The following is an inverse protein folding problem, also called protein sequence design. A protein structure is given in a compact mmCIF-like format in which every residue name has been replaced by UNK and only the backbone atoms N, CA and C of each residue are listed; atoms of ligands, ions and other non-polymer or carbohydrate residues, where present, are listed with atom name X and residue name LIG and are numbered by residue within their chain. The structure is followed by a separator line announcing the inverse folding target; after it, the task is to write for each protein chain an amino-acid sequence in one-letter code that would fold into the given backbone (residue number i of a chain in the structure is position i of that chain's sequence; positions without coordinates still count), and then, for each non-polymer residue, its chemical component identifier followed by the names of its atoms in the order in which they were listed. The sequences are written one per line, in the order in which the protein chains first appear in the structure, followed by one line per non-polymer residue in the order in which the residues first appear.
data_IF_778475052253
#
_entry.id   IF_778475052253
#
_cell.length_a   1.000
_cell.length_b   1.000
_cell.length_c   1.000
_cell.angle_alpha   90.00
_cell.angle_beta   90.00
_cell.angle_gamma   90.00
#
_symmetry.space_group_name_H-M   'P 1'
#
loop_
_entity.id
_entity.type
_entity.pdbx_description
1 polymer ?
#
# COMPACT_ATOMS: atom_id res chain seq x y z
N UNK A 1 2.48 23.63 7.87
CA UNK A 1 2.58 22.95 7.00
C UNK A 1 3.48 22.49 6.07
N UNK A 2 4.48 23.27 5.78
CA UNK A 2 5.66 22.46 4.94
C UNK A 2 6.10 21.28 5.41
N UNK A 3 6.41 21.67 7.03
CA UNK A 3 7.40 20.00 7.26
C UNK A 3 6.23 18.97 7.47
N UNK A 4 4.53 18.73 7.82
CA UNK A 4 3.99 17.64 7.86
C UNK A 4 3.94 17.26 6.54
N UNK A 5 3.51 17.69 5.36
CA UNK A 5 3.71 17.54 3.77
C UNK A 5 4.96 16.58 3.20
N UNK A 6 6.35 16.97 4.02
CA UNK A 6 7.56 16.85 3.60
C UNK A 6 7.51 15.20 4.86
N UNK A 7 7.22 15.66 5.55
CA UNK A 7 6.80 13.95 6.79
C UNK A 7 5.78 13.14 6.35
N UNK A 8 5.14 13.74 5.57
CA UNK A 8 3.71 12.89 5.15
C UNK A 8 4.16 12.07 3.97
N UNK A 9 5.25 12.45 3.20
CA UNK A 9 5.48 11.87 2.07
C UNK A 9 7.12 11.12 2.11
N UNK A 10 7.72 11.24 2.81
CA UNK A 10 8.79 10.92 3.53
C UNK A 10 8.08 9.23 4.00
N UNK A 11 7.08 9.05 4.97
CA UNK A 11 6.22 8.09 5.52
C UNK A 11 5.42 7.73 4.42
N UNK A 12 4.55 7.97 3.46
CA UNK A 12 4.48 7.68 2.48
C UNK A 12 5.44 6.67 1.53
N UNK A 13 6.03 7.40 1.04
CA UNK A 13 7.14 6.72 0.12
C UNK A 13 7.95 5.44 0.84
N UNK A 14 8.73 5.29 1.86
CA UNK A 14 8.86 3.95 2.87
C UNK A 14 7.91 3.39 3.12
N UNK A 15 6.96 3.17 3.58
CA UNK A 15 5.18 2.36 3.25
C UNK A 15 5.29 1.71 1.76
N UNK A 16 5.43 2.28 0.27
CA UNK A 16 5.17 1.80 -0.85
C UNK A 16 6.24 1.55 -1.32
N UNK A 17 7.81 1.81 -0.74
CA UNK A 17 9.10 0.84 -0.69
C UNK A 17 8.69 -0.66 -0.02
N UNK A 18 8.12 -0.96 0.51
CA UNK A 18 7.96 -1.69 1.74
C UNK A 18 7.21 -2.72 0.94
N UNK A 19 5.96 -2.10 0.52
CA UNK A 19 5.09 -3.01 0.01
C UNK A 19 5.57 -3.53 -1.46
N UNK A 20 6.18 -2.52 -2.23
CA UNK A 20 6.79 -3.63 -3.40
C UNK A 20 7.96 -4.27 -3.15
N UNK A 21 8.64 -4.06 -2.02
CA UNK A 21 9.48 -5.13 -1.79
C UNK A 21 8.60 -6.28 -1.64
N UNK A 22 8.07 -6.25 -0.48
CA UNK A 22 7.42 -7.68 -0.66
C UNK A 22 6.63 -8.05 -1.80
N UNK A 23 5.51 -7.35 -2.60
CA UNK A 23 4.84 -7.89 -3.62
C UNK A 23 6.19 -8.55 -4.58
N UNK A 24 7.22 -7.73 -4.32
CA UNK A 24 8.10 -8.86 -5.43
C UNK A 24 8.70 -9.80 -4.80
N UNK A 25 9.04 -10.33 -3.16
CA UNK A 25 9.33 -11.38 -2.63
C UNK A 25 8.17 -12.57 -3.00
N UNK A 26 6.89 -12.35 -3.05
CA UNK A 26 5.81 -12.77 -3.47
C UNK A 26 5.49 -13.44 -4.66
N UNK A 27 5.94 -12.77 -5.62
CA UNK A 27 5.82 -13.25 -7.01
C UNK A 27 7.15 -14.22 -7.38
N UNK A 28 8.09 -13.76 -6.50
CA UNK A 28 9.20 -15.11 -6.67
C UNK A 28 8.77 -16.37 -6.07
N UNK A 29 8.35 -16.25 -5.44
CA UNK A 29 7.85 -17.72 -4.34
C UNK A 29 6.64 -18.21 -4.87
N UNK A 30 6.15 -17.51 -6.15
CA UNK A 30 5.03 -18.15 -6.88
C UNK A 30 5.71 -18.68 -8.18
N UNK A 31 6.95 -18.04 -8.86
CA UNK A 31 7.80 -18.27 -10.13
C UNK A 31 8.48 -19.59 -9.69
N UNK A 32 8.71 -19.89 -7.61
CA UNK A 32 9.79 -21.13 -7.80
C UNK A 32 8.83 -22.41 -7.39
N UNK A 33 7.77 -22.30 -6.86
CA UNK A 33 6.86 -23.33 -7.09
C UNK A 33 7.21 -24.77 -7.91
N UNK A 34 7.99 -25.59 -8.11
CA UNK A 34 7.57 -26.41 -8.51
C UNK A 34 6.85 -27.00 -9.61
N UNK A 35 6.45 -26.84 -11.00
CA UNK A 35 5.63 -27.28 -12.09
C UNK A 35 4.67 -28.33 -11.33
N UNK A 36 4.39 -29.30 -10.63
CA UNK A 36 3.59 -30.57 -10.34
C UNK A 36 2.57 -30.08 -9.68
N UNK A 37 2.16 -28.73 -9.45
CA UNK A 37 0.88 -28.34 -8.90
C UNK A 37 0.46 -27.20 -9.71
N UNK A 38 0.92 -27.20 -11.23
CA UNK A 38 0.51 -26.52 -12.09
C UNK A 38 -0.45 -26.79 -12.83
N UNK A 39 -1.78 -26.35 -12.69
CA UNK A 39 -3.07 -26.34 -13.17
C UNK A 39 -3.64 -24.94 -13.13
N UNK A 40 -3.34 -24.69 -12.60
CA UNK A 40 -3.91 -22.99 -12.58
C UNK A 40 -3.10 -21.45 -12.75
N UNK A 41 -2.15 -21.63 -13.03
CA UNK A 41 -0.63 -20.45 -12.79
C UNK A 41 -1.57 -20.33 -14.79
N UNK A 42 -2.21 -20.17 -15.41
CA UNK A 42 -2.64 -19.70 -16.82
C UNK A 42 -4.06 -19.05 -16.69
N UNK A 43 -4.30 -18.04 -16.25
CA UNK A 43 -5.36 -17.17 -16.59
C UNK A 43 -5.03 -15.60 -16.50
N UNK A 44 -3.43 -15.66 -17.47
CA UNK A 44 -3.79 -14.20 -17.98
C UNK A 44 -4.42 -14.30 -18.92
N UNK A 45 -5.39 -13.71 -19.05
CA UNK A 45 -6.30 -13.92 -20.30
C UNK A 45 -7.89 -13.63 -19.55
N UNK A 46 -8.46 -13.81 -18.37
CA UNK A 46 -10.13 -13.61 -18.45
C UNK A 46 -10.34 -12.49 -18.10
N UNK A 47 -11.14 -11.50 -18.83
CA UNK A 47 -11.71 -10.61 -18.11
C UNK A 47 -13.09 -11.20 -16.75
N UNK A 48 -13.62 -10.08 -15.63
CA UNK A 48 -14.83 -10.41 -14.81
C UNK A 48 -15.09 -11.85 -14.53
N UNK A 49 -14.77 -12.07 -13.00
CA UNK A 49 -15.92 -12.13 -12.38
C UNK A 49 -15.30 -12.28 -10.65
N UNK A 50 -16.04 -11.97 -9.89
CA UNK A 50 -15.73 -11.87 -8.30
C UNK A 50 -16.28 -13.86 -8.39
N UNK A 51 -15.05 -14.35 -7.63
CA UNK A 51 -15.57 -15.57 -6.92
C UNK A 51 -13.85 -15.98 -6.58
N UNK A 52 -13.94 -15.55 -4.85
CA UNK A 52 -13.60 -16.43 -3.70
C UNK A 52 -11.64 -17.34 -4.58
N UNK A 53 -11.15 -17.21 -4.51
CA UNK A 53 -9.89 -17.53 -4.26
C UNK A 53 -9.82 -18.04 -2.88
N UNK A 54 -10.32 -19.24 -2.36
CA UNK A 54 -10.21 -19.85 -1.47
C UNK A 54 -8.80 -20.90 -1.17
N UNK A 55 -8.10 -20.21 -2.10
CA UNK A 55 -6.26 -21.04 -1.70
C UNK A 55 -5.53 -20.73 -0.44
N UNK A 56 -5.47 -21.45 0.28
CA UNK A 56 -4.94 -21.10 1.71
C UNK A 56 -3.26 -20.61 1.34
N UNK A 57 -2.94 -19.53 1.57
CA UNK A 57 -1.55 -18.86 1.65
C UNK A 57 -1.25 -19.85 2.39
N UNK A 58 0.66 -20.08 1.97
CA UNK A 58 1.40 -20.81 2.33
C UNK A 58 1.89 -20.28 3.69
N UNK A 59 2.38 -21.12 4.56
CA UNK A 59 3.02 -20.40 5.69
C UNK A 59 3.66 -19.27 5.49
N UNK A 60 4.65 -19.59 4.34
CA UNK A 60 5.78 -18.45 4.34
C UNK A 60 5.36 -17.15 3.68
N UNK A 61 4.14 -17.13 2.85
CA UNK A 61 3.32 -16.01 2.32
C UNK A 61 2.80 -15.36 3.50
N UNK A 62 2.05 -15.69 4.16
CA UNK A 62 1.65 -15.54 5.49
C UNK A 62 2.10 -14.57 6.38
N UNK A 63 3.63 -15.23 6.40
CA UNK A 63 4.68 -15.00 7.51
C UNK A 63 5.34 -12.84 6.77
N UNK A 64 5.34 -13.00 5.26
CA UNK A 64 6.29 -12.33 5.05
C UNK A 64 4.68 -11.01 5.11
N UNK A 65 3.32 -11.13 5.10
CA UNK A 65 1.92 -10.60 5.02
C UNK A 65 1.93 -10.00 6.90
N UNK A 66 2.54 -10.91 7.47
CA UNK A 66 2.23 -10.51 8.98
C UNK A 66 3.34 -9.44 9.10
N UNK A 67 4.56 -9.89 8.49
CA UNK A 67 6.37 -8.80 8.76
C UNK A 67 5.83 -7.74 8.28
N UNK A 68 4.92 -7.75 6.91
CA UNK A 68 4.93 -6.66 6.26
C UNK A 68 3.95 -5.70 7.23
N UNK A 69 2.99 -5.73 7.42
CA UNK A 69 1.58 -5.11 8.15
C UNK A 69 2.38 -4.76 9.44
N UNK A 70 3.55 -5.31 10.23
CA UNK A 70 4.35 -4.97 11.49
C UNK A 70 5.01 -4.05 11.11
N UNK A 71 5.87 -4.28 10.18
CA UNK A 71 6.69 -3.05 9.19
C UNK A 71 5.86 -1.81 9.50
N UNK A 72 5.00 -1.79 8.28
CA UNK A 72 4.09 -0.67 8.46
C UNK A 72 3.58 0.38 9.06
N UNK A 73 2.47 -0.63 10.57
CA UNK A 73 2.50 -0.05 11.74
C UNK A 73 3.53 0.41 12.07
N UNK A 74 4.58 0.21 12.23
CA UNK A 74 6.20 0.51 12.88
C UNK A 74 6.70 2.31 12.25
N UNK A 75 6.46 1.97 10.86
CA UNK A 75 6.17 3.09 10.17
C UNK A 75 5.85 4.43 10.51
N UNK A 76 4.58 3.57 10.76
CA UNK A 76 3.58 4.77 11.03
C UNK A 76 3.37 5.24 12.27
N UNK A 77 3.29 4.40 13.14
CA UNK A 77 3.67 4.53 14.83
C UNK A 77 4.91 5.91 15.12
N UNK A 78 5.85 5.47 14.24
CA UNK A 78 7.49 6.14 14.47
C UNK A 78 6.66 7.71 13.59
N UNK A 79 6.41 7.68 12.14
CA UNK A 79 6.17 9.42 11.45
C UNK A 79 4.92 9.84 12.05
N UNK A 80 3.74 9.62 13.00
CA UNK A 80 2.86 9.76 12.93
C UNK A 80 2.75 10.93 14.25
N UNK A 81 3.72 10.40 15.32
CA UNK A 81 3.97 11.35 16.28
C UNK A 81 4.16 12.85 15.89
N UNK A 82 4.84 13.16 15.13
CA UNK A 82 5.30 14.55 14.61
C UNK A 82 4.25 15.40 13.47
N UNK A 83 3.44 14.75 13.02
CA UNK A 83 2.24 15.19 12.50
C UNK A 83 1.18 16.13 12.95
N UNK A 84 0.42 17.24 11.95
CA UNK A 84 -0.71 17.67 13.14
C UNK A 84 -1.71 16.79 13.04
N UNK A 85 -2.64 16.92 13.88
CA UNK A 85 -3.85 16.28 14.09
C UNK A 85 -4.89 16.38 12.82
N UNK A 86 -4.88 17.45 12.15
CA UNK A 86 -5.08 17.66 10.45
C UNK A 86 -4.55 16.89 9.53
N UNK A 87 -3.45 16.73 9.16
CA UNK A 87 -2.82 15.83 8.71
C UNK A 87 -3.18 14.18 9.17
N UNK A 88 -2.75 13.73 10.28
CA UNK A 88 -3.44 12.27 10.75
C UNK A 88 -4.54 12.00 10.34
N UNK A 89 -5.72 13.27 10.70
CA UNK A 89 -6.99 12.60 10.80
C UNK A 89 -7.61 12.32 8.82
N UNK A 90 -6.74 13.00 8.09
CA UNK A 90 -6.75 12.70 6.70
C UNK A 90 -6.09 11.01 6.36
N UNK A 91 -5.03 10.88 6.70
CA UNK A 91 -4.00 9.64 6.80
C UNK A 91 -4.95 8.48 7.59
N UNK A 92 -5.63 8.96 8.81
CA UNK A 92 -6.56 7.76 9.15
C UNK A 92 -7.56 7.18 8.69
N UNK A 93 -8.52 7.69 7.70
CA UNK A 93 -9.36 7.91 7.32
C UNK A 93 -8.89 6.88 5.67
N UNK A 94 -7.58 7.13 5.26
CA UNK A 94 -6.95 6.21 4.60
C UNK A 94 -7.01 4.64 5.08
N UNK A 95 -6.07 4.45 6.05
CA UNK A 95 -5.66 3.09 6.56
C UNK A 95 -6.74 2.71 7.30
N UNK A 96 -7.76 3.07 7.93
CA UNK A 96 -8.83 2.84 8.23
C UNK A 96 -9.54 1.59 7.02
N UNK A 97 -9.82 2.28 5.90
CA UNK A 97 -10.27 0.62 4.86
C UNK A 97 -9.41 0.17 4.35
N UNK A 98 -8.41 -0.49 5.26
CA UNK A 98 -7.19 -1.17 5.08
C UNK A 98 -7.17 -1.86 7.07
N UNK A 99 -8.23 -1.34 7.75
CA UNK A 99 -8.35 -2.26 9.38
C UNK A 99 -7.76 -1.00 9.98
N UNK A 100 -6.99 -0.50 9.50
CA UNK A 100 -6.01 0.36 11.05
C UNK A 100 -6.85 0.63 12.26
N UNK A 101 -6.35 0.86 13.22
CA UNK A 101 -7.44 1.24 14.22
C UNK A 101 -6.69 2.37 14.70
N UNK A 102 -6.87 3.85 14.27
CA UNK A 102 -5.98 5.08 14.59
C UNK A 102 -6.02 4.95 16.28
N UNK A 103 -6.55 4.65 17.37
CA UNK A 103 -6.72 4.82 18.40
C UNK A 103 -5.97 4.05 19.40
N UNK A 104 -5.81 2.83 18.39
CA UNK A 104 -4.87 1.67 19.16
C UNK A 104 -3.73 2.08 18.15
N UNK A 105 -3.53 2.45 17.67
CA UNK A 105 -2.55 3.08 16.24
C UNK A 105 -1.52 1.29 15.53
N UNK A 106 -3.00 0.97 15.20
CA UNK A 106 -2.07 -0.70 15.18
C UNK A 106 -3.74 -1.39 14.08
N UNK A 107 -3.32 -2.07 13.05
CA UNK A 107 -4.08 -2.51 12.53
C UNK A 107 -4.53 -3.36 13.47
N UNK A 108 -5.45 -4.17 12.63
CA UNK A 108 -6.55 -4.89 13.51
C UNK A 108 -6.81 -6.61 13.16
N UNK A 109 -6.38 -6.50 11.95
CA UNK A 109 -5.92 -7.79 11.08
C UNK A 109 -4.63 -7.71 9.79
N UNK A 110 -4.15 -8.93 9.45
CA UNK A 110 -2.78 -8.72 8.36
C UNK A 110 -3.29 -8.16 7.22
N UNK A 111 -2.38 -7.61 6.24
CA UNK A 111 -2.90 -7.27 5.06
C UNK A 111 -3.10 -8.49 4.31
N UNK A 112 -3.79 -8.51 3.50
CA UNK A 112 -4.42 -9.98 2.63
C UNK A 112 -3.69 -9.70 1.04
N UNK A 113 -3.04 -10.64 0.69
CA UNK A 113 -2.82 -10.86 -1.09
C UNK A 113 -4.07 -10.14 -1.88
N UNK A 114 -5.14 -10.48 -1.72
CA UNK A 114 -6.48 -9.40 -2.18
C UNK A 114 -6.41 -7.98 -2.14
N UNK A 115 -5.61 -7.38 -1.01
CA UNK A 115 -5.73 -6.13 -1.00
C UNK A 115 -5.12 -5.27 -1.32
N UNK A 116 -3.26 -6.41 -1.23
CA UNK A 116 -2.01 -5.90 -1.12
C UNK A 116 -2.10 -4.88 -2.45
N UNK A 117 -2.12 -4.95 -3.59
CA UNK A 117 -2.05 -4.38 -5.26
C UNK A 117 -3.28 -3.15 -4.73
N UNK A 118 -3.97 -3.44 -4.27
CA UNK A 118 -5.41 -1.84 -4.10
C UNK A 118 -4.54 -0.80 -3.34
N UNK A 119 -4.27 -1.48 -2.34
CA UNK A 119 -3.19 -0.53 -0.62
C UNK A 119 -1.94 -0.36 -1.67
N UNK A 120 -0.86 -0.97 -2.54
CA UNK A 120 0.31 -0.18 -3.05
C UNK A 120 -0.31 0.80 -3.92
N UNK A 121 -1.18 0.57 -5.08
CA UNK A 121 -1.55 1.84 -5.94
C UNK A 121 -2.68 3.17 -5.21
N UNK A 122 -3.12 2.48 -4.64
CA UNK A 122 -3.69 3.72 -3.76
C UNK A 122 -3.09 4.99 -3.08
N UNK A 123 -1.42 4.30 -2.22
CA UNK A 123 -0.57 4.85 -1.40
C UNK A 123 0.13 5.89 -3.04
N UNK A 124 0.54 5.31 -3.92
CA UNK A 124 0.96 5.59 -4.93
C UNK A 124 -0.40 6.75 -5.40
N UNK A 125 -1.27 6.63 -5.40
CA UNK A 125 -2.24 7.79 -5.93
C UNK A 125 -2.19 9.01 -4.52
N UNK A 126 -2.25 8.45 -3.28
CA UNK A 126 -2.04 9.36 -1.92
C UNK A 126 -1.11 9.92 -2.45
N UNK A 127 0.32 9.75 -2.41
CA UNK A 127 1.80 10.51 -2.55
C UNK A 127 1.51 11.38 -3.87
N UNK A 128 1.04 10.77 -5.21
CA UNK A 128 0.99 11.59 -6.13
C UNK A 128 0.31 12.86 -5.99
N UNK A 129 -0.76 12.91 -5.24
CA UNK A 129 -1.91 13.92 -5.35
C UNK A 129 -1.42 14.73 -3.83
N UNK A 130 -0.32 14.65 -3.27
CA UNK A 130 0.34 15.28 -2.41
C UNK A 130 1.35 16.68 -2.94
N UNK A 131 2.23 15.73 -4.07
CA UNK A 131 2.68 16.65 -4.85
C UNK A 131 1.73 17.64 -6.37
N UNK A 132 0.39 17.05 -6.74
CA UNK A 132 0.24 17.50 -7.34
C UNK A 132 -0.74 18.70 -7.15
N UNK A 133 -1.61 18.67 -5.73
CA UNK A 133 -2.39 19.77 -5.22
C UNK A 133 -1.38 21.08 -5.61
N UNK A 134 0.11 21.23 -4.35
CA UNK A 134 0.25 22.21 -4.35
C UNK A 134 0.95 22.50 -5.62
N UNK A 135 1.57 21.92 -6.52
CA UNK A 135 1.84 21.98 -8.00
C UNK A 135 0.75 23.01 -9.08
N UNK A 136 -0.56 22.10 -8.64
CA UNK A 136 -2.09 23.00 -9.45
C UNK A 136 -1.94 24.48 -8.33
N UNK A 137 -1.86 24.34 -7.11
CA UNK A 137 -1.78 26.01 -6.52
C UNK A 137 -0.90 27.73 -6.95
N UNK A 138 0.33 26.24 -7.58
CA UNK A 138 1.62 27.15 -8.29
C UNK A 138 1.79 26.91 -9.77
N UNK A 139 1.03 27.35 -10.08
CA UNK A 139 0.76 27.17 -11.65
C UNK A 139 1.64 26.21 -12.36
N UNK A 140 2.18 24.99 -11.86
CA UNK A 140 3.07 24.12 -12.29
C UNK A 140 2.13 22.79 -13.27
N UNK A 141 1.67 23.16 -14.24
CA UNK A 141 1.22 22.89 -15.43
C UNK A 141 2.01 21.35 -15.88
N UNK A 142 3.02 21.36 -15.54
CA UNK A 142 3.55 20.20 -16.29
C UNK A 142 3.69 18.79 -15.25
N UNK A 143 3.52 18.89 -14.01
CA UNK A 143 3.46 18.15 -12.84
C UNK A 143 1.88 17.68 -12.43
N UNK A 144 0.86 18.94 -13.34
CA UNK A 144 -0.24 18.59 -12.99
C UNK A 144 -0.88 18.02 -14.19
N UNK A 145 -0.34 18.05 -15.33
CA UNK A 145 -0.55 17.00 -15.98
C UNK A 145 0.14 15.79 -15.97
N UNK A 146 1.05 15.53 -15.32
CA UNK A 146 1.67 13.85 -15.18
C UNK A 146 1.13 13.43 -14.83
N UNK A 147 0.67 14.08 -13.32
CA UNK A 147 -0.83 13.37 -12.63
C UNK A 147 -2.05 13.06 -13.64
N UNK A 148 -2.58 13.94 -13.83
CA UNK A 148 -4.09 13.20 -14.72
C UNK A 148 -3.70 12.33 -16.10
N UNK A 149 -2.38 12.10 -15.97
CA UNK A 149 -2.14 11.26 -17.44
C UNK A 149 -1.85 9.68 -16.76
N UNK A 150 -1.62 9.45 -15.45
CA UNK A 150 -1.24 8.33 -14.59
C UNK A 150 -3.07 7.59 -13.91
#
# INVERSE_FOLDING_TARGET
MANDEEQLKSCLTKIIGTVETCLQKLTSIGKQQPTDVKADYLLQNSQLNNNIYTFALSNEENELLSTLTSTIQGILKHNFKHLSEKCLNYIFNFFHTYHYDSKRQEFTSSLSMGVLHSFHRELQGLLASLEAFPAAFNGQLDVVKKFIRE
#
